data_IF_749387025687
#
_entry.id   IF_749387025687
#
_cell.length_a   1.000
_cell.length_b   1.000
_cell.length_c   1.000
_cell.angle_alpha   90.00
_cell.angle_beta   90.00
_cell.angle_gamma   90.00
#
_symmetry.space_group_name_H-M   'P 1'
#
loop_
_entity.id
_entity.type
_entity.pdbx_description
1 polymer ?
#
# COMPACT_ATOMS: atom_id res chain seq x y z
N UNK A 1 -8.74 15.20 3.49
CA UNK A 1 -7.31 14.00 2.96
C UNK A 1 -6.11 14.86 2.06
N UNK A 2 -5.08 14.49 2.20
CA UNK A 2 -3.92 15.50 1.04
C UNK A 2 -3.57 13.97 0.76
N UNK A 3 -4.28 13.94 -0.46
CA UNK A 3 -3.34 12.98 -1.90
C UNK A 3 -1.95 12.94 -1.75
N UNK A 4 -1.35 12.16 -1.46
CA UNK A 4 0.16 11.53 -1.36
C UNK A 4 0.73 11.64 -2.82
N UNK A 5 0.68 12.83 -3.52
CA UNK A 5 1.07 13.08 -4.85
C UNK A 5 2.71 12.53 -4.65
N UNK A 6 3.05 12.20 -5.29
CA UNK A 6 4.49 11.03 -6.02
C UNK A 6 5.86 12.31 -5.90
N UNK A 7 6.55 12.16 -5.06
CA UNK A 7 7.93 13.26 -5.22
C UNK A 7 8.60 12.41 -6.14
N UNK A 8 9.54 13.72 -6.99
CA UNK A 8 10.65 12.72 -7.56
C UNK A 8 11.86 13.14 -7.42
N UNK A 9 12.09 13.96 -6.23
CA UNK A 9 13.57 14.33 -5.93
C UNK A 9 13.53 13.31 -5.12
N UNK A 10 12.47 13.10 -3.92
CA UNK A 10 12.69 11.77 -3.19
C UNK A 10 12.80 10.84 -3.74
N UNK A 11 11.73 9.95 -4.78
CA UNK A 11 12.27 9.06 -5.48
C UNK A 11 13.75 8.56 -6.06
N UNK A 12 14.36 9.26 -6.22
CA UNK A 12 15.52 9.65 -7.22
C UNK A 12 16.57 9.53 -5.90
N UNK A 13 16.29 10.83 -5.08
CA UNK A 13 17.06 10.55 -3.49
C UNK A 13 17.43 9.02 -2.74
N UNK A 14 15.88 8.15 -2.94
CA UNK A 14 15.56 6.76 -2.29
C UNK A 14 16.64 5.66 -2.95
N UNK A 15 16.76 5.70 -4.81
CA UNK A 15 17.42 5.20 -5.49
C UNK A 15 18.86 5.04 -5.72
N UNK A 16 19.23 6.49 -5.41
CA UNK A 16 20.98 6.97 -4.85
C UNK A 16 21.31 6.09 -3.75
N UNK A 17 20.17 6.14 -2.76
CA UNK A 17 20.93 5.68 -1.28
C UNK A 17 21.09 3.94 -1.83
N UNK A 18 20.05 3.35 -2.09
CA UNK A 18 19.94 2.29 -1.87
C UNK A 18 21.07 1.36 -3.20
N UNK A 19 21.58 2.18 -4.27
CA UNK A 19 22.75 1.87 -4.90
C UNK A 19 24.24 2.36 -3.88
N UNK A 20 23.93 3.08 -2.78
CA UNK A 20 24.79 3.77 -1.94
C UNK A 20 26.25 4.63 -2.48
N UNK A 21 25.43 5.13 -3.61
CA UNK A 21 25.99 6.02 -4.23
C UNK A 21 25.95 7.44 -3.43
N UNK A 22 27.11 8.40 -3.32
CA UNK A 22 26.84 9.53 -2.64
C UNK A 22 26.64 11.09 -3.70
N UNK A 23 26.06 11.89 -3.53
CA UNK A 23 25.62 12.96 -4.67
C UNK A 23 26.98 13.41 -5.21
N UNK A 24 27.79 13.16 -4.66
CA UNK A 24 29.43 13.70 -5.11
C UNK A 24 29.71 12.87 -6.37
N UNK A 25 29.97 11.42 -5.51
CA UNK A 25 30.15 10.10 -6.54
C UNK A 25 29.11 10.32 -8.04
N UNK A 26 28.11 10.35 -7.68
CA UNK A 26 27.04 10.61 -8.73
C UNK A 26 27.28 12.13 -10.18
N UNK A 27 27.70 13.20 -9.05
CA UNK A 27 28.02 14.26 -9.47
C UNK A 27 29.73 14.28 -10.99
N UNK A 28 30.48 13.22 -9.96
CA UNK A 28 31.79 12.87 -10.89
C UNK A 28 31.17 12.10 -12.01
N UNK A 29 30.44 11.05 -12.30
CA UNK A 29 29.54 9.96 -12.93
C UNK A 29 28.94 10.97 -14.73
N UNK A 30 28.13 11.45 -14.01
CA UNK A 30 26.89 12.52 -14.57
C UNK A 30 27.16 13.94 -15.55
N UNK A 31 28.40 14.43 -14.62
CA UNK A 31 28.54 15.69 -15.26
C UNK A 31 27.90 16.65 -15.27
N UNK A 32 26.92 16.60 -13.66
CA UNK A 32 26.39 17.55 -13.27
C UNK A 32 26.61 18.10 -11.93
N UNK A 33 26.65 19.47 -11.38
CA UNK A 33 27.01 19.53 -10.35
C UNK A 33 26.56 18.43 -9.03
N UNK A 34 27.04 18.20 -8.16
CA UNK A 34 26.68 17.76 -6.85
C UNK A 34 25.22 18.89 -5.95
N UNK A 35 25.75 19.97 -6.15
CA UNK A 35 24.17 21.16 -5.66
C UNK A 35 23.11 20.88 -6.72
N UNK A 36 23.74 20.68 -7.89
CA UNK A 36 21.72 20.67 -8.63
C UNK A 36 21.30 19.10 -8.15
N UNK A 37 22.49 18.11 -8.60
CA UNK A 37 21.45 16.60 -7.97
C UNK A 37 20.79 17.12 -6.41
N UNK A 38 21.70 17.82 -5.73
CA UNK A 38 21.22 17.75 -4.01
C UNK A 38 19.53 18.36 -4.18
N UNK A 39 19.59 19.65 -5.16
CA UNK A 39 18.61 20.91 -5.60
C UNK A 39 17.28 19.94 -5.81
N UNK A 40 17.82 19.06 -7.12
CA UNK A 40 16.08 17.87 -7.31
C UNK A 40 15.80 17.36 -6.29
N UNK A 41 17.06 16.25 -5.81
CA UNK A 41 16.84 15.55 -4.75
C UNK A 41 15.62 16.16 -3.49
N UNK A 42 16.09 16.97 -3.17
CA UNK A 42 15.20 17.78 -1.80
C UNK A 42 13.99 18.86 -2.66
N UNK A 43 13.49 18.72 -3.89
CA UNK A 43 12.34 19.48 -4.49
C UNK A 43 12.24 20.63 -4.65
N UNK A 44 13.64 21.11 -4.38
CA UNK A 44 13.83 23.06 -4.64
C UNK A 44 14.11 23.09 -6.26
N UNK A 45 14.27 22.38 -6.68
CA UNK A 45 14.28 22.30 -8.38
C UNK A 45 13.18 21.23 -8.85
N UNK A 46 11.61 21.40 -9.22
CA UNK A 46 10.85 20.75 -9.74
C UNK A 46 10.31 20.35 -11.30
N UNK A 47 12.10 20.73 -11.98
CA UNK A 47 11.75 20.47 -13.07
C UNK A 47 12.92 19.86 -13.76
N UNK A 48 13.35 19.27 -13.76
CA UNK A 48 14.79 18.35 -14.20
C UNK A 48 14.25 18.27 -16.04
N UNK A 49 15.80 18.40 -17.08
CA UNK A 49 15.48 18.09 -18.00
C UNK A 49 15.28 16.32 -18.04
N UNK A 50 14.85 15.68 -19.07
CA UNK A 50 14.82 14.31 -19.62
C UNK A 50 16.55 13.80 -20.12
N UNK A 51 17.31 15.12 -20.34
CA UNK A 51 19.06 14.19 -20.04
C UNK A 51 19.31 14.17 -18.69
N UNK A 52 18.93 15.25 -17.90
CA UNK A 52 19.37 15.17 -16.61
C UNK A 52 19.07 13.69 -15.92
N UNK A 53 17.26 13.65 -15.82
CA UNK A 53 16.98 12.56 -15.35
C UNK A 53 18.01 11.08 -15.95
N UNK A 54 18.23 11.36 -17.32
CA UNK A 54 18.73 10.01 -17.99
C UNK A 54 19.93 9.83 -17.53
N UNK A 55 20.81 10.92 -17.40
CA UNK A 55 22.53 10.91 -16.91
C UNK A 55 22.06 10.31 -15.49
N UNK A 56 21.29 10.42 -14.48
CA UNK A 56 21.18 10.73 -13.27
C UNK A 56 20.75 8.81 -13.09
N UNK A 57 19.83 8.13 -13.86
CA UNK A 57 19.82 7.02 -14.06
C UNK A 57 20.88 6.00 -14.46
N UNK A 58 21.51 6.80 -15.91
CA UNK A 58 22.54 5.68 -16.41
C UNK A 58 23.67 5.78 -15.16
N UNK A 59 23.91 6.69 -14.98
CA UNK A 59 25.04 7.41 -13.28
C UNK A 59 24.96 6.21 -12.60
N UNK A 60 23.38 5.62 -11.63
CA UNK A 60 23.16 4.89 -10.85
C UNK A 60 23.38 3.22 -11.56
N UNK A 61 22.86 2.84 -12.60
CA UNK A 61 22.65 1.71 -12.97
C UNK A 61 23.94 1.31 -14.08
N UNK A 62 25.15 1.57 -14.38
CA UNK A 62 26.15 1.31 -14.69
C UNK A 62 26.17 1.50 -16.54
N UNK A 63 25.58 2.75 -17.09
CA UNK A 63 24.93 2.93 -17.87
C UNK A 63 24.34 1.87 -19.22
N UNK A 64 23.37 1.10 -18.35
CA UNK A 64 22.51 0.50 -17.95
C UNK A 64 21.28 0.68 -19.42
N UNK A 65 20.94 0.64 -20.32
CA UNK A 65 20.03 1.62 -21.12
C UNK A 65 18.71 0.75 -20.74
N UNK A 66 18.52 -0.40 -20.93
CA UNK A 66 17.17 -0.81 -20.17
C UNK A 66 16.76 -0.78 -18.93
N UNK A 67 17.43 -0.73 -18.10
CA UNK A 67 17.31 -0.69 -16.69
C UNK A 67 16.75 1.04 -16.93
N UNK A 68 17.71 1.96 -17.08
CA UNK A 68 17.28 2.96 -17.43
C UNK A 68 16.18 3.41 -17.76
N UNK A 69 15.62 2.99 -18.77
CA UNK A 69 14.31 3.23 -19.67
C UNK A 69 13.66 2.52 -18.91
N UNK A 70 13.48 1.82 -17.99
CA UNK A 70 12.31 0.99 -17.01
C UNK A 70 11.89 1.43 -15.66
N UNK A 71 13.27 2.51 -15.07
CA UNK A 71 12.73 3.66 -14.21
C UNK A 71 12.19 5.02 -14.45
N UNK A 72 12.54 5.31 -16.07
CA UNK A 72 11.61 6.35 -16.47
C UNK A 72 10.47 6.47 -16.60
N UNK A 73 10.00 5.51 -17.32
CA UNK A 73 8.40 5.24 -17.18
C UNK A 73 8.09 4.34 -16.00
N UNK A 74 8.52 3.38 -14.96
CA UNK A 74 8.40 3.85 -13.81
C UNK A 74 8.08 5.14 -12.97
N UNK A 75 8.93 6.16 -13.48
CA UNK A 75 8.48 7.67 -12.86
C UNK A 75 7.18 8.28 -13.58
N UNK A 76 7.17 8.14 -14.65
CA UNK A 76 6.26 8.63 -15.61
C UNK A 76 4.72 7.80 -14.99
N UNK A 77 4.48 6.49 -14.84
CA UNK A 77 3.32 5.95 -13.92
C UNK A 77 3.05 6.33 -12.87
N UNK A 78 4.39 6.43 -11.86
CA UNK A 78 4.16 6.46 -10.53
C UNK A 78 3.19 8.31 -10.17
N UNK A 79 3.87 9.11 -11.41
CA UNK A 79 3.50 10.31 -10.98
C UNK A 79 2.19 10.63 -12.04
N UNK A 80 1.27 9.58 -12.19
CA UNK A 80 0.26 9.93 -12.94
C UNK A 80 0.49 10.70 -14.65
N UNK A 81 1.49 10.39 -14.71
CA UNK A 81 1.51 11.10 -16.23
C UNK A 81 2.58 12.24 -15.68
N UNK A 82 2.59 13.19 -14.34
CA UNK A 82 2.71 14.48 -14.45
C UNK A 82 4.87 14.84 -14.67
N UNK A 83 5.26 13.71 -14.39
CA UNK A 83 6.72 13.39 -15.10
C UNK A 83 6.74 12.29 -16.38
N UNK A 84 6.68 13.35 -17.49
CA UNK A 84 7.00 12.27 -18.97
C UNK A 84 8.63 12.83 -19.24
N UNK A 85 9.29 11.46 -19.21
CA UNK A 85 10.79 12.12 -19.24
C UNK A 85 11.13 11.28 -20.46
N UNK A 86 11.87 11.28 -21.37
CA UNK A 86 12.45 10.60 -22.74
C UNK A 86 13.13 9.48 -22.64
N UNK A 87 12.81 8.11 -23.22
CA UNK A 87 13.48 7.08 -23.07
C UNK A 87 14.49 7.34 -23.86
N UNK A 88 15.93 6.57 -23.76
CA UNK A 88 16.87 6.23 -24.73
C UNK A 88 16.88 4.91 -25.54
N UNK A 89 17.09 5.85 -26.76
CA UNK A 89 17.27 3.95 -27.96
C UNK A 89 18.05 2.97 -27.38
N UNK A 90 17.31 1.64 -27.52
CA UNK A 90 17.89 0.49 -27.23
C UNK A 90 18.31 0.21 -28.80
N UNK A 91 19.48 -0.62 -28.57
CA UNK A 91 20.39 -1.10 -30.31
C UNK A 91 20.18 -2.48 -30.63
N UNK A 92 19.44 -3.07 -29.70
CA UNK A 92 18.90 -4.76 -30.03
C UNK A 92 18.02 -4.97 -29.24
N UNK A 93 16.66 -5.80 -29.59
CA UNK A 93 15.91 -6.89 -29.50
C UNK A 93 16.58 -7.74 -27.90
N UNK A 94 17.86 -8.33 -27.97
CA UNK A 94 18.15 -8.88 -26.98
C UNK A 94 18.60 -8.06 -25.49
N UNK A 95 18.96 -7.05 -25.69
CA UNK A 95 19.19 -5.70 -24.66
C UNK A 95 18.13 -5.48 -24.44
N UNK A 96 16.99 -5.98 -24.70
CA UNK A 96 15.22 -5.56 -24.27
C UNK A 96 15.41 -7.12 -23.04
N UNK A 97 15.18 -8.26 -23.86
CA UNK A 97 15.31 -9.57 -22.69
C UNK A 97 16.44 -9.73 -22.19
N UNK A 98 17.54 -9.44 -21.96
CA UNK A 98 18.31 -9.76 -20.65
C UNK A 98 17.81 -8.10 -19.61
N UNK A 99 17.50 -7.05 -20.41
CA UNK A 99 17.16 -5.99 -19.47
C UNK A 99 16.01 -6.53 -19.07
N UNK A 100 14.46 -7.17 -18.96
CA UNK A 100 13.67 -7.59 -18.62
C UNK A 100 13.60 -8.68 -17.67
N UNK A 101 14.83 -9.96 -18.01
CA UNK A 101 15.38 -11.01 -17.13
C UNK A 101 16.23 -10.33 -15.92
N UNK A 102 16.56 -9.13 -15.76
CA UNK A 102 17.41 -8.34 -14.98
C UNK A 102 16.32 -7.81 -14.16
N UNK A 103 15.22 -7.21 -14.46
CA UNK A 103 14.01 -6.66 -14.11
C UNK A 103 13.21 -7.12 -13.24
N UNK A 104 13.14 -8.24 -13.85
CA UNK A 104 12.08 -9.39 -13.00
C UNK A 104 13.16 -9.98 -11.69
N UNK A 105 14.40 -10.11 -11.96
CA UNK A 105 15.57 -10.34 -10.27
C UNK A 105 15.52 -9.00 -9.73
N UNK A 106 15.62 -7.90 -10.14
CA UNK A 106 15.72 -6.14 -9.69
C UNK A 106 14.56 -5.45 -8.77
N UNK A 107 13.11 -6.46 -9.38
CA UNK A 107 11.47 -6.04 -9.00
C UNK A 107 11.44 -6.67 -7.86
N UNK A 108 11.47 -7.85 -8.11
CA UNK A 108 11.95 -9.01 -6.61
C UNK A 108 12.39 -8.06 -5.57
N UNK A 109 13.49 -7.61 -5.98
CA UNK A 109 14.56 -7.13 -4.45
C UNK A 109 13.83 -5.34 -4.03
N UNK A 110 12.93 -4.81 -4.77
CA UNK A 110 12.60 -3.24 -4.98
C UNK A 110 11.04 -3.18 -4.43
N UNK A 111 10.48 -4.29 -3.78
CA UNK A 111 9.49 -3.77 -3.44
C UNK A 111 9.13 -3.93 -2.25
N UNK A 112 9.87 -3.36 -1.15
CA UNK A 112 9.82 -2.87 -0.23
C UNK A 112 10.18 -1.31 -0.20
N UNK A 113 9.10 -0.74 -0.33
CA UNK A 113 8.63 0.58 -0.60
C UNK A 113 8.81 1.15 0.58
N UNK A 114 8.43 0.95 1.48
CA UNK A 114 8.66 0.78 3.27
C UNK A 114 10.20 0.77 3.75
N UNK A 115 11.17 0.10 3.43
CA UNK A 115 12.25 0.28 3.60
C UNK A 115 13.60 1.54 3.38
N UNK A 116 13.17 2.59 4.79
CA UNK A 116 13.94 3.94 4.85
C UNK A 116 14.90 3.58 5.49
N UNK A 117 16.14 3.61 4.89
CA UNK A 117 17.29 3.38 5.57
C UNK A 117 17.50 4.55 6.12
N UNK A 118 17.25 4.91 7.72
CA UNK A 118 18.47 5.57 8.85
C UNK A 118 19.64 4.82 9.16
N UNK A 119 20.10 5.89 10.00
CA UNK A 119 21.66 6.47 10.41
C UNK A 119 21.87 5.26 11.84
N UNK A 120 22.36 3.65 11.31
CA UNK A 120 22.63 3.23 12.34
C UNK A 120 22.78 1.57 11.33
N UNK A 121 22.08 1.42 10.31
CA UNK A 121 22.22 -0.03 9.87
C UNK A 121 21.12 -1.17 10.15
N UNK A 122 20.05 -1.05 10.65
CA UNK A 122 19.22 -1.78 11.42
C UNK A 122 17.96 -1.15 10.70
N UNK A 123 17.57 -2.37 10.28
CA UNK A 123 16.16 -1.92 9.48
C UNK A 123 14.77 -1.78 10.25
N UNK A 124 14.22 -1.18 10.74
CA UNK A 124 12.95 -1.37 11.06
C UNK A 124 11.57 -0.71 10.38
N UNK A 125 10.23 -1.24 10.27
CA UNK A 125 9.14 -0.62 9.95
C UNK A 125 8.75 0.60 10.40
N UNK A 126 8.12 1.47 10.11
CA UNK A 126 7.62 3.03 11.11
C UNK A 126 6.24 2.82 11.27
N UNK A 127 5.74 1.92 10.40
CA UNK A 127 4.29 1.48 10.49
C UNK A 127 4.03 0.26 10.90
N UNK A 128 2.64 -0.23 11.64
CA UNK A 128 2.28 -1.53 12.07
C UNK A 128 2.16 -2.49 10.85
N UNK A 129 2.89 -2.88 9.98
CA UNK A 129 3.44 -4.29 8.76
C UNK A 129 2.82 -5.43 9.36
N UNK A 130 1.48 -5.06 9.88
CA UNK A 130 0.65 -6.17 9.95
C UNK A 130 -1.00 -6.11 10.34
N UNK A 131 -1.00 -5.13 9.12
CA UNK A 131 -2.60 -4.63 8.87
C UNK A 131 -3.16 -4.97 7.56
N UNK A 132 -3.38 -6.18 7.39
CA UNK A 132 -3.93 -7.10 6.39
C UNK A 132 -4.82 -6.18 5.15
N UNK A 133 -5.52 -4.98 5.77
CA UNK A 133 -6.59 -4.25 4.67
C UNK A 133 -5.48 -3.18 3.98
N UNK A 134 -4.44 -3.07 4.69
CA UNK A 134 -3.29 -1.86 4.01
C UNK A 134 -2.45 -2.63 3.49
N UNK A 135 -2.32 -3.50 3.23
CA UNK A 135 -1.69 -4.54 2.31
C UNK A 135 -2.52 -5.00 1.23
N UNK A 136 -3.14 -5.52 1.38
CA UNK A 136 -4.38 -5.60 0.01
C UNK A 136 -5.28 -4.28 -0.63
N UNK A 137 -5.22 -3.41 -0.40
CA UNK A 137 -5.19 -1.58 -0.99
C UNK A 137 -4.04 -1.11 -1.25
N UNK A 138 -2.97 -1.54 -0.90
CA UNK A 138 -1.76 -0.86 -1.51
C UNK A 138 -0.90 -1.62 -2.85
N UNK A 139 -1.50 -0.09 -3.83
CA UNK A 139 -1.28 -0.97 -4.92
C UNK A 139 0.49 -0.36 -5.33
N UNK A 140 1.28 -0.17 -4.72
CA UNK A 140 2.17 -0.43 -5.21
C UNK A 140 3.14 -1.23 -5.11
N UNK A 141 2.88 -2.52 -4.30
CA UNK A 141 3.87 -3.69 -4.13
C UNK A 141 3.51 -4.42 -4.30
N UNK A 142 3.81 -5.74 -5.99
CA UNK A 142 3.26 -6.99 -6.04
C UNK A 142 2.91 -7.63 -4.39
N UNK A 143 1.81 -8.44 -4.12
CA UNK A 143 1.19 -9.54 -3.54
C UNK A 143 1.42 -10.64 -4.15
N UNK A 144 1.53 -11.81 -3.15
CA UNK A 144 1.94 -12.89 -3.68
C UNK A 144 0.88 -13.97 -3.07
N UNK A 145 0.29 -15.06 -3.25
CA UNK A 145 -0.03 -15.93 -2.24
C UNK A 145 0.18 -17.31 -3.09
N UNK A 146 0.90 -17.82 -2.19
CA UNK A 146 1.37 -19.10 -2.31
C UNK A 146 2.27 -19.17 -4.02
N UNK A 147 3.15 -17.86 -3.57
CA UNK A 147 3.95 -18.15 -5.32
C UNK A 147 3.58 -17.35 -6.26
N UNK A 148 1.85 -17.29 -5.94
CA UNK A 148 1.09 -17.00 -7.42
C UNK A 148 1.18 -15.11 -7.16
N UNK A 149 1.42 -14.53 -8.10
CA UNK A 149 1.49 -12.79 -7.98
C UNK A 149 -0.35 -12.87 -7.79
N UNK A 150 -0.82 -11.99 -7.21
CA UNK A 150 -1.94 -11.30 -7.08
C UNK A 150 -2.18 -10.08 -7.58
N UNK A 151 -3.46 -9.77 -8.63
CA UNK A 151 -3.45 -8.66 -9.31
C UNK A 151 -4.42 -7.88 -8.15
N UNK A 152 -4.98 -6.53 -8.36
CA UNK A 152 -5.49 -5.54 -7.82
C UNK A 152 -6.97 -5.87 -7.40
N UNK A 153 -7.71 -6.73 -8.61
CA UNK A 153 -9.07 -7.41 -8.17
C UNK A 153 -9.24 -7.93 -7.63
N UNK A 154 -8.08 -9.44 -7.42
CA UNK A 154 -8.00 -10.51 -6.71
C UNK A 154 -7.75 -9.78 -5.30
N UNK A 155 -7.07 -8.85 -4.85
CA UNK A 155 -6.92 -8.28 -3.80
C UNK A 155 -7.70 -7.55 -2.90
N UNK A 156 -8.76 -6.74 -4.02
CA UNK A 156 -9.93 -6.33 -3.49
C UNK A 156 -11.29 -7.01 -2.89
N UNK A 157 -11.10 -8.28 -3.71
CA UNK A 157 -12.49 -9.44 -3.56
C UNK A 157 -11.97 -10.50 -2.51
N UNK A 158 -10.59 -10.27 -2.06
CA UNK A 158 -9.84 -11.09 -0.62
C UNK A 158 -10.22 -9.93 0.22
N UNK A 159 -9.86 -8.61 0.83
CA UNK A 159 -10.18 -8.00 1.46
C UNK A 159 -12.18 -7.94 1.52
N UNK A 160 -12.73 -8.11 0.35
CA UNK A 160 -14.35 -8.33 0.53
C UNK A 160 -14.53 -10.04 1.42
N UNK A 161 -13.84 -10.75 1.17
CA UNK A 161 -13.95 -11.90 1.38
C UNK A 161 -13.53 -12.30 2.97
N UNK A 162 -12.76 -11.10 3.45
CA UNK A 162 -12.27 -11.09 4.89
C UNK A 162 -13.05 -10.49 5.69
N UNK A 163 -13.50 -9.36 4.91
CA UNK A 163 -14.89 -8.29 5.74
C UNK A 163 -16.25 -9.51 6.17
N UNK A 164 -16.72 -9.50 5.20
CA UNK A 164 -17.46 -10.54 5.30
C UNK A 164 -17.67 -11.70 6.21
N UNK A 165 -16.39 -12.23 6.38
CA UNK A 165 -15.90 -13.87 7.58
C UNK A 165 -16.18 -12.61 8.63
N UNK A 166 -15.46 -11.73 8.69
CA UNK A 166 -15.32 -10.90 10.34
C UNK A 166 -16.79 -10.33 10.47
N UNK A 167 -17.44 -9.76 9.73
CA UNK A 167 -18.77 -9.41 9.80
C UNK A 167 -19.50 -10.86 10.39
N UNK A 168 -19.90 -11.79 9.59
CA UNK A 168 -20.67 -13.10 9.94
C UNK A 168 -20.20 -13.29 11.15
N UNK A 169 -18.68 -13.33 11.49
CA UNK A 169 -18.54 -13.97 12.90
C UNK A 169 -19.27 -12.56 14.18
N UNK A 170 -18.92 -12.06 13.88
CA UNK A 170 -19.05 -10.65 15.22
C UNK A 170 -20.38 -10.68 15.84
N UNK A 171 -21.60 -10.62 14.47
CA UNK A 171 -22.95 -10.50 14.18
C UNK A 171 -23.62 -12.19 15.26
N UNK A 172 -22.76 -13.40 14.74
CA UNK A 172 -22.97 -14.61 15.19
C UNK A 172 -22.89 -14.35 16.63
N UNK A 173 -21.26 -13.89 16.94
CA UNK A 173 -20.97 -13.68 18.55
C UNK A 173 -22.20 -12.77 19.33
N UNK A 174 -22.63 -11.15 18.27
CA UNK A 174 -23.29 -10.46 19.39
C UNK A 174 -24.94 -11.44 19.41
N UNK A 175 -25.39 -12.11 18.03
CA UNK A 175 -26.85 -12.58 18.72
C UNK A 175 -26.75 -13.69 19.36
N UNK A 176 -25.73 -14.50 19.71
CA UNK A 176 -25.56 -15.31 20.74
C UNK A 176 -25.50 -14.64 21.74
N UNK A 177 -24.74 -13.66 22.17
CA UNK A 177 -24.95 -12.99 23.68
C UNK A 177 -25.81 -12.72 24.00
N UNK A 178 -26.75 -11.82 23.18
CA UNK A 178 -27.98 -11.29 22.99
C UNK A 178 -28.86 -12.40 24.10
N UNK A 179 -28.78 -13.67 22.54
CA UNK A 179 -29.80 -15.32 23.27
C UNK A 179 -29.10 -15.39 24.70
N UNK A 180 -27.94 -15.48 25.05
CA UNK A 180 -27.68 -16.03 26.33
C UNK A 180 -28.10 -15.32 27.47
N UNK A 181 -28.17 -13.77 27.71
CA UNK A 181 -28.57 -12.72 28.86
C UNK A 181 -30.42 -13.20 28.51
N UNK A 182 -31.04 -13.19 27.34
CA UNK A 182 -32.58 -13.21 27.46
C UNK A 182 -32.84 -14.72 28.16
N UNK A 183 -32.16 -16.04 27.74
CA UNK A 183 -32.30 -17.20 28.67
C UNK A 183 -31.65 -16.83 30.35
N UNK A 184 -31.17 -16.08 30.71
CA UNK A 184 -30.75 -15.40 31.97
C UNK A 184 -29.31 -16.05 32.42
N UNK A 185 -28.43 -16.71 31.37
CA UNK A 185 -27.47 -16.99 31.48
C UNK A 185 -25.96 -16.21 31.37
N UNK A 186 -26.67 -14.86 31.39
CA UNK A 186 -25.45 -13.52 31.23
C UNK A 186 -26.51 -12.64 32.39
N UNK A 187 -25.53 -12.39 33.17
CA UNK A 187 -25.85 -10.55 33.70
C UNK A 187 -26.08 -9.47 32.75
N UNK A 188 -26.86 -8.75 33.26
CA UNK A 188 -26.32 -7.62 32.35
C UNK A 188 -25.41 -6.59 32.47
N UNK A 189 -24.47 -6.90 32.96
CA UNK A 189 -22.86 -6.01 32.61
C UNK A 189 -22.45 -6.85 32.20
N UNK A 190 -22.90 -8.36 32.31
CA UNK A 190 -21.84 -9.40 31.38
C UNK A 190 -22.51 -9.08 29.66
N UNK A 191 -23.76 -8.92 29.64
CA UNK A 191 -24.07 -8.57 28.34
C UNK A 191 -23.19 -7.32 28.06
N UNK A 192 -23.38 -6.14 28.61
CA UNK A 192 -23.43 -4.85 28.59
C UNK A 192 -21.47 -5.15 27.94
N UNK A 193 -20.68 -5.61 28.34
CA UNK A 193 -19.55 -6.10 28.29
C UNK A 193 -19.00 -6.53 26.98
N UNK A 194 -19.69 -7.69 26.50
CA UNK A 194 -19.79 -8.53 25.73
C UNK A 194 -20.49 -7.87 24.13
N UNK A 195 -21.66 -7.28 24.30
CA UNK A 195 -22.09 -6.67 23.23
C UNK A 195 -21.34 -5.04 22.67
N UNK A 196 -21.14 -4.93 23.79
CA UNK A 196 -20.10 -3.48 23.58
C UNK A 196 -18.76 -3.99 22.80
N UNK A 197 -18.53 -4.97 22.75
CA UNK A 197 -16.91 -5.42 22.30
C UNK A 197 -17.18 -6.25 20.70
N UNK A 198 -18.44 -6.70 20.48
CA UNK A 198 -18.61 -6.75 18.78
C UNK A 198 -18.66 -5.72 18.01
N UNK A 199 -19.93 -5.05 18.66
CA UNK A 199 -20.04 -3.74 18.17
C UNK A 199 -18.94 -2.65 18.43
N UNK A 200 -18.24 -2.68 18.63
CA UNK A 200 -17.09 -1.92 18.21
C UNK A 200 -15.91 -2.61 17.25
N UNK A 201 -16.34 -3.83 17.08
CA UNK A 201 -15.77 -4.76 16.05
C UNK A 201 -16.07 -4.42 14.64
N UNK A 202 -17.57 -4.80 14.56
CA UNK A 202 -18.21 -4.45 13.60
C UNK A 202 -18.03 -3.03 13.20
N UNK A 203 -18.23 -1.91 14.04
CA UNK A 203 -18.30 -0.56 13.54
C UNK A 203 -16.94 0.06 13.11
N UNK A 204 -15.77 -0.74 12.49
CA UNK A 204 -14.80 -0.79 11.81
C UNK A 204 -14.72 -1.26 10.70
N UNK A 205 -15.40 -2.36 10.86
CA UNK A 205 -15.68 -3.30 9.21
C UNK A 205 -16.61 -3.10 8.42
N UNK A 206 -17.81 -1.96 8.74
CA UNK A 206 -18.63 -1.88 8.22
C UNK A 206 -18.70 -0.37 7.47
N UNK A 207 -17.61 0.32 7.22
CA UNK A 207 -17.29 1.45 6.19
C UNK A 207 -17.68 1.72 4.54
N UNK A 208 -17.82 -0.13 4.29
CA UNK A 208 -18.20 0.07 2.81
C UNK A 208 -19.78 -0.66 2.40
N UNK A 209 -20.24 -0.92 3.67
CA UNK A 209 -21.28 -1.46 2.82
C UNK A 209 -22.55 -0.81 4.29
N UNK A 210 -22.91 0.40 3.79
CA UNK A 210 -24.21 0.90 3.62
C UNK A 210 -25.47 -0.04 2.71
N UNK A 211 -25.26 -1.15 2.59
CA UNK A 211 -26.36 -2.11 2.10
C UNK A 211 -26.67 -3.47 3.29
N UNK A 212 -27.64 -3.21 3.78
CA UNK A 212 -28.34 -4.07 4.46
C UNK A 212 -28.09 -4.99 5.64
N UNK A 213 -27.40 -3.87 6.87
CA UNK A 213 -28.09 -4.24 8.14
C UNK A 213 -28.65 -5.46 7.98
N UNK A 214 -28.82 -7.02 8.27
CA UNK A 214 -30.37 -7.42 8.65
C UNK A 214 -31.25 -6.69 9.99
N UNK A 215 -32.55 -6.69 9.76
CA UNK A 215 -33.78 -6.43 10.28
C UNK A 215 -33.71 -6.84 11.96
N UNK A 216 -32.34 -7.50 12.61
CA UNK A 216 -32.29 -7.51 14.01
C UNK A 216 -32.17 -6.19 14.99
N UNK A 217 -31.27 -5.84 14.29
CA UNK A 217 -31.42 -4.27 14.87
C UNK A 217 -33.11 -3.71 15.46
N UNK A 218 -33.60 -3.58 14.20
CA UNK A 218 -34.88 -2.92 14.19
C UNK A 218 -36.03 -4.44 15.59
N UNK A 219 -35.67 -5.20 15.37
CA UNK A 219 -36.28 -6.34 16.27
C UNK A 219 -35.93 -6.44 17.33
N UNK A 220 -34.84 -6.23 17.86
CA UNK A 220 -34.12 -5.93 19.19
C UNK A 220 -34.74 -4.46 19.59
N UNK A 221 -35.13 -3.42 19.30
CA UNK A 221 -35.61 -1.90 19.39
C UNK A 221 -37.14 -1.87 19.56
N UNK A 222 -37.82 -3.17 19.15
CA UNK A 222 -39.42 -3.56 19.75
C UNK A 222 -39.46 -4.49 20.67
N UNK A 223 -38.26 -4.92 21.47
CA UNK A 223 -38.05 -5.30 22.84
C UNK A 223 -38.00 -4.31 23.24
N UNK A 224 -36.93 -3.46 23.34
CA UNK A 224 -36.53 -2.65 24.41
C UNK A 224 -37.64 -1.11 24.91
N UNK A 225 -38.65 -1.18 23.85
CA UNK A 225 -39.55 0.02 23.61
C UNK A 225 -40.59 -0.64 24.92
N UNK A 226 -40.95 -1.97 24.75
CA UNK A 226 -41.87 -2.86 25.74
C UNK A 226 -43.14 -3.05 24.87
N UNK A 227 -43.32 -3.29 23.25
CA UNK A 227 -44.00 -3.12 21.98
C UNK A 227 -44.57 -4.40 21.75
N UNK A 228 -44.21 -5.78 22.59
CA UNK A 228 -44.22 -7.07 22.00
C UNK A 228 -45.49 -7.76 23.05
N UNK A 229 -46.18 -7.18 22.31
CA UNK A 229 -47.33 -8.05 22.22
C UNK A 229 -47.76 -9.69 21.53
N UNK A 230 -47.24 -10.63 22.89
CA UNK A 230 -46.84 -12.06 21.77
C UNK A 230 -48.29 -12.67 22.07
N UNK A 231 -48.40 -13.44 20.76
CA UNK A 231 -49.93 -14.06 20.84
C UNK A 231 -49.22 -15.14 20.32
N UNK A 232 -48.97 -16.46 20.28
CA UNK A 232 -48.16 -17.93 20.37
C UNK A 232 -49.18 -18.89 19.20
#
# INVERSE_FOLDING_TARGET
>A
MTEIKFNLGNFLKVLRSDKKETTRGLSKKIGYSHSYISSVENGSKLSPSSDFIQQYLLGLFDKNIGITNMYIEKIKYLSEGLYDFDTLPVNSEKDLIEASKKMKDEFLKFNNIHSFVTKKGENFFEEPINDLNFHLNELNNQKYYKGVEMSTEEMHEIDKLINNYLITIYNTQLSQTSFLYFEGHLTKSEYEIYSSHYLNKLSKLDSETKGDLPDFMEEAKKFDNGDYNGEL
#
